data_IF_482101985957
#
_entry.id   IF_482101985957
#
_cell.length_a   1.000
_cell.length_b   1.000
_cell.length_c   1.000
_cell.angle_alpha   90.00
_cell.angle_beta   90.00
_cell.angle_gamma   90.00
#
_symmetry.space_group_name_H-M   'P 1'
#
loop_
_entity.id
_entity.type
_entity.pdbx_description
1 polymer ?
#
# COMPACT_ATOMS: atom_id res chain seq x y z
N UNK A 1 -6.85 -21.73 2.94
CA UNK A 1 -7.04 -20.11 2.48
C UNK A 1 -6.62 -19.78 4.01
N UNK A 2 -5.56 -18.63 4.15
CA UNK A 2 -5.53 -17.52 5.47
C UNK A 2 -6.19 -16.48 5.30
N UNK A 3 -6.64 -15.67 6.40
CA UNK A 3 -6.78 -14.29 6.12
C UNK A 3 -5.89 -13.69 7.36
N UNK A 4 -5.57 -13.10 7.32
CA UNK A 4 -4.85 -12.08 8.44
C UNK A 4 -4.76 -10.51 8.14
N UNK A 5 -5.77 -9.64 9.07
CA UNK A 5 -5.84 -8.73 9.08
C UNK A 5 -4.93 -8.14 10.12
N UNK A 6 -4.06 -6.91 9.15
CA UNK A 6 -3.27 -6.43 9.80
C UNK A 6 -3.53 -4.99 10.11
N UNK A 7 -4.35 -3.81 9.49
CA UNK A 7 -4.41 -2.96 9.82
C UNK A 7 -5.53 -2.72 9.49
N UNK A 8 -6.53 -1.28 9.61
CA UNK A 8 -7.89 -1.44 10.38
C UNK A 8 -8.78 -1.67 11.17
N UNK A 9 -7.65 -2.75 12.10
CA UNK A 9 -8.49 -3.60 13.09
C UNK A 9 -9.27 -2.50 14.03
N UNK A 10 -10.40 -2.37 14.52
CA UNK A 10 -10.88 -1.69 15.32
C UNK A 10 -10.86 0.24 14.91
N UNK A 11 -10.31 0.20 13.73
CA UNK A 11 -9.58 2.02 13.25
C UNK A 11 -10.56 1.64 11.97
N UNK A 12 -10.53 3.34 11.61
CA UNK A 12 -11.14 3.21 10.20
C UNK A 12 -10.07 3.55 9.22
N UNK A 13 -8.60 3.79 9.46
CA UNK A 13 -7.30 4.19 8.60
C UNK A 13 -6.74 2.87 8.23
N UNK A 14 -5.66 3.04 7.52
CA UNK A 14 -4.23 1.92 7.22
C UNK A 14 -4.29 0.52 7.10
N UNK A 15 -5.75 0.53 6.14
CA UNK A 15 -6.81 -0.97 5.30
C UNK A 15 -5.42 -1.56 5.10
N UNK A 16 -5.15 -2.70 5.52
CA UNK A 16 -4.03 -4.22 5.29
C UNK A 16 -4.56 -5.03 5.61
N UNK A 17 -5.18 -5.87 5.01
CA UNK A 17 -5.36 -7.27 4.89
C UNK A 17 -4.56 -8.51 4.29
N UNK A 18 -3.54 -9.21 4.75
CA UNK A 18 -3.37 -10.75 3.75
C UNK A 18 -3.88 -11.36 3.98
N UNK A 19 -3.79 -12.22 2.57
CA UNK A 19 -4.77 -13.40 1.68
C UNK A 19 -3.41 -14.40 1.69
N UNK A 20 -3.42 -15.65 2.15
CA UNK A 20 -2.44 -16.86 1.77
C UNK A 20 -3.75 -18.10 0.99
N UNK A 21 -3.44 -17.73 -0.15
CA UNK A 21 -4.44 -18.71 -0.82
C UNK A 21 -3.58 -19.62 -1.94
N UNK A 22 -4.01 -20.97 -2.48
CA UNK A 22 -3.58 -21.30 -4.00
C UNK A 22 -1.83 -21.30 -3.88
N UNK A 23 -1.30 -21.22 -2.98
CA UNK A 23 0.33 -21.25 -2.44
C UNK A 23 0.78 -19.67 -3.15
N UNK A 24 -0.23 -18.68 -3.44
CA UNK A 24 -0.03 -17.13 -3.30
C UNK A 24 0.20 -16.50 -1.97
N UNK A 25 0.45 -15.80 -1.63
CA UNK A 25 0.79 -14.46 -0.80
C UNK A 25 0.26 -13.27 -1.37
N UNK A 26 -0.78 -12.35 -1.11
CA UNK A 26 -1.01 -11.31 -1.85
C UNK A 26 -1.85 -10.67 -0.56
N UNK A 27 -1.67 -9.09 -0.46
CA UNK A 27 -1.93 -8.13 0.37
C UNK A 27 -3.87 -7.78 -0.43
N UNK A 28 -4.33 -6.88 0.19
CA UNK A 28 -5.93 -6.33 0.00
C UNK A 28 -5.33 -4.95 0.23
N UNK A 29 -4.98 -3.74 -0.02
CA UNK A 29 -4.49 -2.79 0.51
C UNK A 29 -3.75 -2.66 1.16
N UNK A 30 -2.62 -1.57 1.46
CA UNK A 30 -1.58 -1.55 2.03
C UNK A 30 -1.54 -0.10 2.72
N UNK A 31 -2.18 0.47 3.37
CA UNK A 31 -2.84 1.77 3.63
C UNK A 31 -2.07 2.82 5.01
N UNK A 32 -1.84 3.60 4.67
CA UNK A 32 -1.19 4.60 5.43
C UNK A 32 -2.04 4.97 6.98
N UNK A 33 -1.74 4.77 8.25
CA UNK A 33 -2.53 5.43 9.29
C UNK A 33 -2.72 6.75 9.32
N UNK A 34 -3.79 7.85 9.83
CA UNK A 34 -3.89 8.81 10.02
C UNK A 34 -4.75 9.39 11.34
N UNK A 35 -4.16 10.17 11.66
CA UNK A 35 -4.48 11.00 13.08
C UNK A 35 -3.89 10.07 14.29
N UNK A 36 -4.64 10.26 15.20
CA UNK A 36 -4.18 9.79 16.76
C UNK A 36 -5.19 8.23 16.44
N UNK A 37 -3.97 7.10 16.10
CA UNK A 37 -4.83 6.15 16.39
C UNK A 37 -4.55 5.28 17.93
N UNK A 38 -5.39 4.81 18.15
CA UNK A 38 -5.34 3.85 19.49
C UNK A 38 -4.69 2.71 19.10
N UNK A 39 -4.55 1.82 18.15
CA UNK A 39 -4.49 0.23 17.48
C UNK A 39 -3.61 0.82 16.78
N UNK A 40 -2.12 0.31 16.74
CA UNK A 40 -0.97 0.52 15.64
C UNK A 40 -1.37 -0.71 14.87
N UNK A 41 -1.10 -0.22 13.33
CA UNK A 41 -1.15 -1.46 12.33
C UNK A 41 -0.52 -2.80 12.75
N UNK A 42 -0.10 -3.90 12.58
CA UNK A 42 0.63 -4.79 12.71
C UNK A 42 1.58 -5.06 11.68
N UNK A 43 3.20 -5.07 12.21
CA UNK A 43 3.84 -5.24 10.57
C UNK A 43 3.37 -6.63 9.96
N UNK A 44 4.05 -6.58 8.63
CA UNK A 44 3.95 -7.69 7.85
C UNK A 44 4.87 -8.49 8.54
N UNK A 45 3.95 -9.94 8.64
CA UNK A 45 4.39 -11.37 9.02
C UNK A 45 5.15 -11.95 7.97
N UNK A 46 5.39 -11.21 6.72
CA UNK A 46 6.82 -12.23 5.88
C UNK A 46 7.30 -10.37 5.35
N UNK A 47 8.56 -11.23 4.51
CA UNK A 47 9.50 -10.19 4.07
C UNK A 47 8.54 -10.16 2.87
N UNK A 48 9.03 -8.44 2.21
CA UNK A 48 8.30 -7.77 1.26
C UNK A 48 8.18 -8.09 -0.04
N UNK A 49 9.08 -8.67 -0.01
CA UNK A 49 9.49 -9.84 -1.33
C UNK A 49 9.26 -11.17 -1.68
N UNK A 50 8.41 -11.69 -0.29
CA UNK A 50 8.00 -13.01 -0.66
C UNK A 50 6.15 -12.83 -0.89
N UNK A 51 5.79 -11.51 -1.32
CA UNK A 51 4.50 -11.09 -1.84
C UNK A 51 4.25 -10.91 -3.17
N UNK A 52 3.31 -11.86 -3.52
CA UNK A 52 3.46 -12.12 -4.97
C UNK A 52 2.46 -10.95 -5.49
N UNK A 53 1.61 -10.47 -4.68
CA UNK A 53 0.78 -9.32 -5.49
C UNK A 53 0.45 -8.16 -4.33
N UNK A 54 -0.07 -7.27 -4.82
CA UNK A 54 -1.27 -6.65 -3.94
C UNK A 54 -2.43 -6.04 -5.12
N UNK A 55 -3.54 -6.14 -4.63
CA UNK A 55 -4.58 -5.70 -4.43
C UNK A 55 -5.19 -4.16 -4.37
N UNK A 56 -5.36 -3.14 -4.82
CA UNK A 56 -5.89 -1.59 -4.34
C UNK A 56 -7.59 -1.91 -4.40
N UNK A 57 -8.04 -1.18 -3.40
CA UNK A 57 -9.54 -0.73 -3.90
C UNK A 57 -10.10 0.00 -4.20
N UNK A 58 -9.26 1.51 -3.74
CA UNK A 58 -8.88 2.80 -4.16
C UNK A 58 -8.32 3.54 -3.39
N UNK A 59 -7.77 4.99 -4.44
CA UNK A 59 -6.72 5.45 -4.09
C UNK A 59 -6.51 5.91 -2.83
N UNK A 60 -7.49 6.12 -1.74
CA UNK A 60 -7.12 6.73 -0.58
C UNK A 60 -5.89 6.57 -0.24
N UNK A 61 -4.95 7.45 0.86
CA UNK A 61 -3.61 7.16 1.22
C UNK A 61 -3.86 6.14 2.44
N UNK A 62 -5.05 6.28 3.24
CA UNK A 62 -5.45 5.25 4.32
C UNK A 62 -5.57 3.66 3.65
N UNK A 63 -5.78 3.64 1.99
CA UNK A 63 -5.71 2.31 1.52
C UNK A 63 -3.87 1.99 0.81
N UNK A 64 -3.32 2.83 0.18
CA UNK A 64 -2.22 2.66 -0.64
C UNK A 64 -1.08 3.69 -0.29
N UNK A 65 -1.43 4.40 0.81
CA UNK A 65 -0.29 4.90 1.79
C UNK A 65 1.53 4.47 1.78
N UNK A 66 1.42 2.73 1.92
CA UNK A 66 2.63 2.53 2.12
C UNK A 66 3.29 2.17 1.38
N UNK A 67 2.65 1.88 0.41
CA UNK A 67 2.77 1.12 -0.91
C UNK A 67 4.14 1.78 -1.49
N UNK A 68 4.70 2.50 -1.58
CA UNK A 68 5.91 3.20 -1.52
C UNK A 68 7.18 2.75 -0.49
N UNK A 69 7.16 2.45 0.85
CA UNK A 69 7.44 1.86 1.66
C UNK A 69 7.69 0.20 1.32
N UNK A 70 6.95 -0.25 1.06
CA UNK A 70 6.54 -1.89 0.76
C UNK A 70 7.77 -1.77 -0.72
N UNK A 71 7.75 -1.16 -1.26
CA UNK A 71 8.48 -1.21 -2.81
C UNK A 71 9.60 -0.88 -2.38
N UNK A 72 10.09 0.01 -1.42
CA UNK A 72 11.89 0.01 -0.75
C UNK A 72 12.50 -1.09 0.17
N UNK A 73 11.09 -1.70 0.28
CA UNK A 73 11.71 -3.10 1.44
C UNK A 73 11.37 -3.89 0.65
N UNK A 74 11.42 -4.39 -0.98
CA UNK A 74 11.91 -5.27 -1.48
C UNK A 74 10.90 -5.79 -2.15
N UNK A 75 9.36 -5.72 -1.99
CA UNK A 75 8.17 -5.72 -3.08
C UNK A 75 8.70 -5.52 -4.35
N UNK A 76 8.69 -6.92 -5.08
CA UNK A 76 8.91 -6.87 -6.46
C UNK A 76 7.55 -7.21 -7.59
N UNK A 77 6.34 -7.76 -6.78
CA UNK A 77 5.05 -8.12 -7.62
C UNK A 77 4.57 -6.83 -8.50
N UNK A 78 3.40 -7.37 -8.63
CA UNK A 78 2.29 -6.31 -9.24
C UNK A 78 1.44 -5.91 -8.43
N UNK A 79 1.14 -4.65 -8.59
CA UNK A 79 -0.44 -3.88 -7.79
C UNK A 79 -1.13 -3.26 -8.68
N UNK A 80 -2.42 -4.21 -8.49
CA UNK A 80 -3.38 -4.76 -9.62
C UNK A 80 -4.61 -3.37 -8.69
N UNK A 81 -5.12 -2.75 -9.03
CA UNK A 81 -6.44 -1.25 -9.09
C UNK A 81 -6.86 -0.57 -10.77
N UNK A 82 -8.45 -0.31 -10.47
CA UNK A 82 -8.87 0.08 -11.81
C UNK A 82 -7.84 1.20 -12.03
N UNK A 83 -7.88 1.30 -13.33
CA UNK A 83 -7.34 2.29 -14.48
C UNK A 83 -7.17 3.86 -13.86
N UNK A 84 -8.32 4.67 -13.17
CA UNK A 84 -8.61 5.57 -12.52
C UNK A 84 -7.45 5.43 -11.05
N UNK A 85 -8.02 4.42 -10.68
CA UNK A 85 -7.40 4.71 -8.88
C UNK A 85 -5.83 4.28 -9.90
N UNK A 86 -5.34 3.70 -10.02
CA UNK A 86 -3.68 3.91 -10.86
C UNK A 86 -3.25 5.17 -11.09
N UNK A 87 -4.20 5.75 -11.78
CA UNK A 87 -4.01 7.64 -12.33
C UNK A 87 -3.88 8.62 -11.49
N UNK A 88 -4.85 8.20 -10.17
CA UNK A 88 -4.89 9.12 -8.95
C UNK A 88 -3.65 8.75 -8.26
N UNK A 89 -3.21 7.31 -7.95
CA UNK A 89 -2.46 6.82 -7.17
C UNK A 89 -0.95 7.66 -7.65
N UNK A 90 -0.89 7.86 -8.88
CA UNK A 90 0.10 8.42 -9.36
C UNK A 90 0.48 9.69 -8.91
N UNK A 91 -0.48 10.27 -8.99
CA UNK A 91 -0.57 11.84 -8.19
C UNK A 91 -0.24 11.64 -6.59
N UNK A 92 -0.79 11.07 -5.74
CA UNK A 92 -1.48 11.16 -4.61
C UNK A 92 -0.06 10.84 -3.88
N UNK A 93 0.41 9.49 -4.26
CA UNK A 93 1.24 8.90 -3.58
C UNK A 93 2.66 9.83 -3.61
N UNK A 94 3.23 10.66 -4.74
CA UNK A 94 4.64 11.28 -5.03
C UNK A 94 4.09 12.56 -4.18
N UNK A 95 3.03 13.27 -3.90
CA UNK A 95 2.53 14.41 -3.27
C UNK A 95 2.58 13.78 -2.16
N UNK A 96 2.23 12.68 -1.05
CA UNK A 96 2.74 11.88 -0.16
C UNK A 96 4.23 11.89 0.22
N UNK A 97 5.22 11.84 -0.33
CA UNK A 97 6.28 11.67 0.06
C UNK A 97 7.12 13.02 -0.09
N UNK A 98 6.28 13.96 -0.97
CA UNK A 98 6.61 15.17 -1.04
C UNK A 98 6.97 15.73 0.05
N UNK A 99 5.64 15.57 1.06
CA UNK A 99 5.06 16.27 2.10
C UNK A 99 6.50 16.00 3.31
N UNK A 100 6.44 14.42 3.40
CA UNK A 100 6.84 14.15 3.84
C UNK A 100 8.61 14.26 4.33
N UNK A 101 9.04 14.16 2.74
CA UNK A 101 10.59 14.61 2.62
C UNK A 101 10.38 16.09 3.54
N UNK A 102 9.65 17.20 3.03
CA UNK A 102 9.54 18.45 3.32
C UNK A 102 9.62 18.84 4.87
N UNK A 103 8.47 17.99 5.65
CA UNK A 103 8.37 17.87 6.77
C UNK A 103 9.93 17.26 7.37
N UNK A 104 10.54 16.14 7.05
CA UNK A 104 11.68 15.49 7.90
C UNK A 104 13.09 16.99 7.68
N UNK A 105 13.30 17.64 6.26
CA UNK A 105 13.91 18.95 6.17
C UNK A 105 13.62 19.56 7.42
N UNK A 106 11.95 19.85 7.49
CA UNK A 106 12.32 21.61 8.58
C UNK A 106 12.07 21.06 10.08
N UNK A 107 11.86 19.52 10.38
CA UNK A 107 12.19 19.52 11.24
C UNK A 107 13.94 18.99 11.70
N UNK A 108 14.41 18.76 10.47
CA UNK A 108 15.76 18.71 10.93
C UNK A 108 16.73 20.32 10.96
N UNK A 109 16.33 21.20 10.22
CA UNK A 109 16.19 22.54 10.46
C UNK A 109 16.25 23.30 11.74
N UNK A 110 15.12 22.97 12.29
CA UNK A 110 14.79 23.00 13.75
C UNK A 110 15.15 22.24 14.85
N UNK A 111 15.21 20.92 14.35
CA UNK A 111 16.10 20.19 15.77
C UNK A 111 18.15 20.40 15.39
N UNK A 112 18.51 20.83 14.57
CA UNK A 112 19.84 21.40 14.33
C UNK A 112 20.38 22.39 15.43
N UNK A 113 19.29 23.03 15.84
CA UNK A 113 19.89 24.00 16.71
C UNK A 113 19.11 23.69 18.34
N UNK A 114 18.67 22.60 18.57
CA UNK A 114 18.71 21.56 19.57
C UNK A 114 19.42 20.60 19.79
N UNK A 115 20.65 20.25 19.26
CA UNK A 115 21.52 19.25 18.99
C UNK A 115 20.32 17.81 18.74
N UNK A 116 19.74 17.80 18.10
CA UNK A 116 18.35 16.57 18.28
C UNK A 116 19.07 16.07 16.70
N UNK A 117 18.82 14.72 16.80
CA UNK A 117 19.23 13.66 15.57
C UNK A 117 18.37 13.84 14.64
N UNK A 118 18.80 13.59 13.71
CA UNK A 118 18.01 14.06 12.28
C UNK A 118 17.05 12.79 12.07
N UNK A 119 15.92 13.34 11.44
CA UNK A 119 14.53 12.36 11.12
C UNK A 119 14.77 11.99 9.46
N UNK A 120 14.56 11.08 9.33
CA UNK A 120 14.41 10.39 7.90
C UNK A 120 12.79 10.27 7.85
N UNK A 121 12.11 10.83 6.25
CA UNK A 121 10.91 10.63 5.80
C UNK A 121 11.00 9.04 5.72
N UNK A 122 9.18 8.43 5.71
CA UNK A 122 8.99 7.62 5.90
C UNK A 122 9.78 6.53 4.80
N UNK A 123 9.56 7.37 3.20
CA UNK A 123 9.93 6.62 2.01
C UNK A 123 9.90 8.44 1.37
N UNK A 124 10.73 7.82 0.34
CA UNK A 124 11.34 9.26 -0.81
C UNK A 124 10.21 9.51 -2.07
N UNK A 125 10.04 10.42 -2.48
CA UNK A 125 9.53 10.42 -4.18
C UNK A 125 10.06 9.36 -5.21
N UNK A 126 11.51 8.83 -5.30
CA UNK A 126 11.73 7.46 -5.93
C UNK A 126 11.57 6.25 -5.43
N UNK A 127 10.97 6.16 -4.12
CA UNK A 127 9.75 5.17 -3.59
C UNK A 127 8.51 4.78 -4.10
N UNK A 128 8.00 6.39 -4.14
CA UNK A 128 7.15 6.60 -4.32
C UNK A 128 6.55 6.32 -6.06
N UNK A 129 7.93 6.62 -7.21
CA UNK A 129 8.20 6.58 -8.18
C UNK A 129 8.20 4.58 -8.90
N UNK A 130 9.27 4.32 -7.72
CA UNK A 130 9.44 2.99 -7.86
C UNK A 130 8.06 2.09 -7.54
N UNK A 131 6.78 2.06 -6.34
CA UNK A 131 5.80 2.08 -6.34
C UNK A 131 4.81 2.06 -7.75
N UNK A 132 4.60 3.18 -8.36
CA UNK A 132 3.66 3.51 -9.64
C UNK A 132 4.51 2.38 -10.40
N UNK A 133 5.32 2.32 -10.93
CA UNK A 133 5.86 1.28 -11.57
C UNK A 133 5.52 0.08 -11.76
N UNK A 134 5.19 -0.50 -10.64
CA UNK A 134 4.65 -1.79 -10.27
C UNK A 134 2.93 -1.62 -10.66
N UNK A 135 2.25 -1.16 -10.78
CA UNK A 135 0.96 -0.82 -10.75
C UNK A 135 0.76 -1.43 -12.32
N UNK A 136 -0.37 -2.21 -12.16
CA UNK A 136 -1.34 -2.68 -13.50
C UNK A 136 -2.69 -2.47 -13.55
N UNK A 137 -2.98 -1.26 -14.34
CA UNK A 137 -4.72 -1.06 -14.60
C UNK A 137 -5.50 -2.20 -14.77
N UNK A 138 -6.56 -2.70 -14.41
CA UNK A 138 -7.66 -3.37 -14.89
C UNK A 138 -9.08 -2.25 -15.29
N UNK A 139 -9.66 -3.05 -15.95
CA UNK A 139 -10.87 -2.24 -16.76
C UNK A 139 -12.08 -2.93 -15.63
N UNK A 140 -13.16 -2.52 -16.20
CA UNK A 140 -14.38 -3.12 -15.75
C UNK A 140 -15.03 -3.94 -16.45
N UNK A 141 -15.27 -5.00 -15.85
CA UNK A 141 -16.00 -5.93 -16.75
C UNK A 141 -14.96 -6.81 -17.52
N UNK A 142 -13.65 -6.32 -17.28
CA UNK A 142 -12.48 -7.22 -17.98
C UNK A 142 -12.72 -8.75 -17.49
N UNK A 143 -12.25 -9.89 -18.81
CA UNK A 143 -12.03 -11.06 -18.36
C UNK A 143 -11.65 -11.53 -17.07
N UNK A 144 -10.88 -11.08 -16.46
CA UNK A 144 -11.01 -11.30 -15.23
C UNK A 144 -12.31 -11.54 -14.42
N UNK A 145 -13.55 -10.89 -14.74
CA UNK A 145 -14.59 -10.73 -13.95
C UNK A 145 -15.47 -11.54 -14.63
N UNK A 146 -14.91 -12.14 -15.93
CA UNK A 146 -16.16 -12.67 -16.47
C UNK A 146 -16.00 -14.09 -16.51
N UNK A 147 -14.32 -14.82 -16.54
CA UNK A 147 -14.49 -16.11 -16.20
C UNK A 147 -14.69 -16.86 -14.95
N UNK A 148 -14.00 -16.10 -14.00
CA UNK A 148 -14.30 -16.76 -12.30
C UNK A 148 -16.08 -16.53 -12.34
N UNK A 149 -16.77 -16.14 -12.14
CA UNK A 149 -18.67 -16.58 -11.90
C UNK A 149 -18.82 -17.00 -12.56
N UNK A 150 -18.95 -17.54 -13.65
CA UNK A 150 -19.40 -18.96 -14.52
C UNK A 150 -18.78 -20.23 -14.02
N UNK A 151 -17.85 -20.33 -13.05
CA UNK A 151 -17.57 -21.72 -12.64
C UNK A 151 -18.19 -22.12 -11.19
N UNK A 152 -19.06 -20.79 -10.69
CA UNK A 152 -19.78 -21.32 -9.31
C UNK A 152 -20.98 -21.55 -9.70
N UNK A 153 -21.35 -21.22 -10.80
CA UNK A 153 -22.75 -21.39 -11.32
C UNK A 153 -23.24 -23.00 -11.93
N UNK A 154 -21.82 -23.43 -12.26
CA UNK A 154 -22.04 -25.10 -13.32
C UNK A 154 -22.22 -26.25 -11.77
N UNK A 155 -21.84 -25.63 -10.66
CA UNK A 155 -21.30 -26.66 -9.58
C UNK A 155 -22.97 -26.77 -8.52
N UNK A 156 -23.81 -27.17 -9.26
CA UNK A 156 -25.07 -27.40 -9.17
C UNK A 156 -26.17 -28.98 -9.29
#
# INVERSE_FOLDING_TARGET
MKLTFLGANHEVTGSCTMLEAAGQRFLIDYGMEQGKNVYENQPLPVAPGEIDFVLITHAHIDHTGLLPLLAHNGFRGRIYATIPTVELCGIMLRDSAHIQEFEAEWKNRKGKRAGAEPVEPMYTIQDAEAACRLFRGVEYLSLIHISEPTRLLSIS
#
